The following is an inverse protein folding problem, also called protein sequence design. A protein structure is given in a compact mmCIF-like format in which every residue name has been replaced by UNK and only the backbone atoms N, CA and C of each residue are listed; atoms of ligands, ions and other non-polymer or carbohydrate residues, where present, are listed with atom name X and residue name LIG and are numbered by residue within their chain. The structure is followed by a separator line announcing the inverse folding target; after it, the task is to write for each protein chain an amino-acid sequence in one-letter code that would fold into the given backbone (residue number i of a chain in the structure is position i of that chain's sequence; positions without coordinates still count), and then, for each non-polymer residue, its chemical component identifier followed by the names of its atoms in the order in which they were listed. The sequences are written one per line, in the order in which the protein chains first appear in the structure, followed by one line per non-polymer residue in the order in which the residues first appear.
data_IF_483468386935
#
_entry.id   IF_483468386935
#
_cell.length_a   1.000
_cell.length_b   1.000
_cell.length_c   1.000
_cell.angle_alpha   90.00
_cell.angle_beta   90.00
_cell.angle_gamma   90.00
#
_symmetry.space_group_name_H-M   'P 1'
#
loop_
_entity.id
_entity.type
_entity.pdbx_description
1 polymer ?
#
# COMPACT_ATOMS: atom_id res chain seq x y z
N UNK A 1 15.42 11.99 -4.19
CA UNK A 1 15.55 11.30 -3.20
C UNK A 1 15.60 10.20 -3.62
N UNK A 2 16.07 9.24 -2.38
CA UNK A 2 16.57 8.11 -3.03
C UNK A 2 15.45 7.15 -2.45
N UNK A 3 15.69 5.51 -3.65
CA UNK A 3 15.09 3.92 -3.22
C UNK A 3 15.15 4.17 -1.67
N UNK A 4 15.81 4.30 -0.80
CA UNK A 4 15.83 4.47 0.91
C UNK A 4 14.76 5.59 1.36
N UNK A 5 14.84 6.49 0.60
CA UNK A 5 13.85 7.91 1.29
C UNK A 5 12.28 7.55 0.85
N UNK A 6 12.59 6.62 -0.28
CA UNK A 6 11.00 5.90 -0.47
C UNK A 6 10.41 5.15 0.42
N UNK A 7 11.36 4.40 0.16
CA UNK A 7 10.78 3.22 1.17
C UNK A 7 10.19 3.32 2.45
N UNK A 8 11.47 4.53 2.87
CA UNK A 8 10.95 4.93 4.47
C UNK A 8 9.73 5.88 4.61
N UNK A 9 9.44 6.05 3.58
CA UNK A 9 8.41 7.08 3.78
C UNK A 9 7.01 6.24 3.58
N UNK A 10 6.55 5.35 2.41
CA UNK A 10 5.88 4.38 2.90
C UNK A 10 6.00 3.59 4.20
N UNK A 11 6.76 3.23 4.66
CA UNK A 11 7.10 2.58 5.70
C UNK A 11 6.46 3.50 7.46
N UNK A 12 6.79 4.31 7.14
CA UNK A 12 6.43 5.40 8.23
C UNK A 12 5.07 5.71 7.95
N UNK A 13 4.31 5.43 6.63
CA UNK A 13 2.75 6.25 6.36
C UNK A 13 2.15 4.50 6.25
N UNK A 14 2.68 3.54 6.64
CA UNK A 14 2.33 2.24 6.84
C UNK A 14 2.17 1.97 8.39
N UNK A 15 3.27 2.24 8.87
CA UNK A 15 3.15 2.66 10.78
C UNK A 15 2.28 3.44 11.38
N UNK A 16 1.84 4.23 10.64
CA UNK A 16 0.65 5.15 10.97
C UNK A 16 -0.61 4.95 11.11
N UNK A 17 -0.89 4.30 9.86
CA UNK A 17 -2.31 3.51 9.10
C UNK A 17 -2.78 2.44 9.77
N UNK A 18 -1.66 1.70 10.47
CA UNK A 18 -1.27 0.33 11.18
C UNK A 18 -1.40 0.71 12.30
N UNK A 19 -1.51 1.71 12.98
CA UNK A 19 -1.77 2.00 14.32
C UNK A 19 -3.04 2.65 14.60
N UNK A 20 -3.83 3.77 13.50
CA UNK A 20 -4.91 4.42 13.34
C UNK A 20 -6.24 3.02 13.04
N UNK A 21 -5.85 1.78 12.05
CA UNK A 21 -6.28 0.80 12.09
C UNK A 21 -6.64 -0.12 13.45
N UNK A 22 -5.73 -0.21 14.14
CA UNK A 22 -5.43 -1.45 15.37
C UNK A 22 -6.10 -0.29 16.33
N UNK A 23 -6.21 0.66 16.34
CA UNK A 23 -6.90 1.81 17.55
C UNK A 23 -8.11 1.70 17.44
N UNK A 24 -8.64 2.07 16.12
CA UNK A 24 -9.91 2.08 15.24
C UNK A 24 -10.53 0.64 15.69
N UNK A 25 -10.12 -0.78 15.83
CA UNK A 25 -10.52 -1.68 16.07
C UNK A 25 -10.58 -1.79 17.24
N UNK A 26 -10.34 -1.11 18.23
CA UNK A 26 -10.11 -1.21 19.93
C UNK A 26 -11.23 -0.44 20.59
N UNK A 27 -11.76 0.82 20.00
CA UNK A 27 -12.44 1.88 19.95
C UNK A 27 -14.06 1.28 20.09
N UNK A 28 -14.46 1.83 21.29
CA UNK A 28 -15.99 1.89 21.66
C UNK A 28 -16.54 2.88 22.69
N UNK A 29 -17.57 3.51 21.44
CA UNK A 29 -18.14 2.67 19.87
C UNK A 29 -17.09 2.29 18.55
N UNK A 30 -17.33 0.98 18.02
CA UNK A 30 -16.40 0.92 16.75
C UNK A 30 -17.15 2.55 15.61
N UNK A 31 -16.26 3.03 15.12
CA UNK A 31 -15.97 4.08 14.10
C UNK A 31 -15.93 3.41 12.29
N UNK A 32 -16.45 2.68 11.94
CA UNK A 32 -16.53 1.80 10.76
C UNK A 32 -16.13 3.17 9.75
N UNK A 33 -16.40 4.29 9.46
CA UNK A 33 -15.53 5.35 8.41
C UNK A 33 -14.11 5.06 8.75
N UNK A 34 -13.70 5.55 10.18
CA UNK A 34 -12.17 5.36 10.46
C UNK A 34 -11.79 4.21 10.30
N UNK A 35 -12.28 2.90 10.61
CA UNK A 35 -11.33 1.41 10.60
C UNK A 35 -11.37 1.09 9.05
N UNK A 36 -12.56 1.56 8.41
CA UNK A 36 -12.49 1.55 6.38
C UNK A 36 -11.43 2.21 5.98
N UNK A 37 -11.03 3.75 6.27
CA UNK A 37 -9.85 4.31 5.67
C UNK A 37 -8.68 3.58 6.08
N UNK A 38 -8.48 3.68 7.66
CA UNK A 38 -7.31 2.98 8.03
C UNK A 38 -7.05 1.76 7.65
N UNK A 39 -7.68 0.90 7.39
CA UNK A 39 -7.70 -0.41 6.69
C UNK A 39 -7.23 -0.07 5.56
N UNK A 40 -7.55 0.24 4.61
CA UNK A 40 -7.41 0.71 3.30
C UNK A 40 -6.11 0.97 2.65
N UNK A 41 -5.65 2.52 3.70
CA UNK A 41 -4.75 2.80 3.60
C UNK A 41 -3.74 2.39 4.31
N UNK A 42 -3.49 1.49 5.11
CA UNK A 42 -2.73 0.30 5.79
C UNK A 42 -2.22 -0.81 4.88
N UNK A 43 -3.36 -0.95 3.95
CA UNK A 43 -2.68 -2.12 2.98
C UNK A 43 -1.99 -1.50 1.73
N UNK A 44 -2.83 -1.00 1.29
CA UNK A 44 -1.90 0.47 0.06
C UNK A 44 -0.64 0.85 0.30
N UNK A 45 0.11 1.04 1.50
CA UNK A 45 1.24 1.27 1.92
C UNK A 45 2.14 0.11 2.15
N UNK A 46 0.89 -1.14 2.42
CA UNK A 46 1.91 -2.17 2.47
C UNK A 46 2.36 -2.98 1.12
N UNK A 47 1.37 -2.88 0.16
CA UNK A 47 1.53 -3.22 -1.42
C UNK A 47 2.58 -2.05 -2.06
N UNK A 48 2.55 -0.52 -1.58
CA UNK A 48 3.39 -0.19 -2.07
C UNK A 48 4.90 -0.60 -1.61
N UNK A 49 5.25 -1.07 0.05
CA UNK A 49 6.14 -1.32 0.32
C UNK A 49 6.70 -2.60 -0.55
N UNK A 50 6.31 -3.37 -1.03
CA UNK A 50 6.66 -4.55 -1.88
C UNK A 50 7.05 -4.19 -3.37
N UNK A 51 6.18 -3.24 -3.66
CA UNK A 51 6.36 -2.74 -5.20
C UNK A 51 8.02 -2.50 -5.37
N UNK A 52 8.54 -1.46 -4.62
CA UNK A 52 9.69 -1.25 -3.90
C UNK A 52 10.98 -1.88 -3.61
N UNK A 53 10.79 -3.12 -3.37
CA UNK A 53 11.61 -3.90 -3.24
C UNK A 53 12.20 -5.25 -4.29
N UNK A 54 13.02 -5.77 -4.00
CA UNK A 54 13.44 -6.83 -4.80
C UNK A 54 12.42 -8.02 -4.72
N UNK A 55 12.52 -9.25 -5.51
CA UNK A 55 11.24 -10.33 -5.73
C UNK A 55 11.44 -11.12 -4.56
N UNK A 56 12.51 -11.22 -4.20
CA UNK A 56 13.01 -12.43 -3.55
C UNK A 56 12.45 -11.72 -1.68
N UNK A 57 12.81 -10.31 -1.70
CA UNK A 57 12.08 -9.72 -0.69
C UNK A 57 10.49 -9.85 -0.64
N UNK A 58 9.96 -9.39 -1.63
CA UNK A 58 8.68 -9.31 -1.97
C UNK A 58 7.73 -10.47 -1.50
N UNK A 59 8.66 -11.69 -1.83
CA UNK A 59 7.82 -12.62 -1.37
C UNK A 59 7.50 -12.54 0.00
N UNK A 60 7.91 -11.84 0.27
CA UNK A 60 7.82 -11.80 2.12
C UNK A 60 6.49 -11.16 1.98
N UNK A 61 6.06 -10.34 1.78
CA UNK A 61 5.25 -9.54 1.80
C UNK A 61 3.68 -10.12 1.15
N UNK A 62 3.91 -10.88 0.33
CA UNK A 62 2.89 -11.73 -0.15
C UNK A 62 1.66 -12.31 0.74
N UNK A 63 2.25 -12.92 1.97
CA UNK A 63 1.13 -13.69 2.45
C UNK A 63 0.35 -12.38 4.00
N UNK A 64 1.59 -11.33 4.02
CA UNK A 64 0.84 -9.83 4.92
C UNK A 64 -0.05 -9.30 4.01
N UNK A 65 -0.02 -9.63 2.71
CA UNK A 65 -0.83 -8.63 1.75
C UNK A 65 -2.00 -9.32 1.59
N UNK A 66 -1.64 -10.71 1.54
CA UNK A 66 -3.49 -11.63 1.53
C UNK A 66 -4.12 -11.58 2.80
N UNK A 67 -3.37 -11.28 3.88
CA UNK A 67 -3.96 -11.46 4.81
C UNK A 67 -4.53 -10.47 5.41
N UNK A 68 -4.22 -9.17 5.09
CA UNK A 68 -4.35 -7.93 4.99
C UNK A 68 -5.52 -7.31 4.21
N UNK A 69 -5.66 -7.79 3.33
CA UNK A 69 -6.87 -7.96 2.31
C UNK A 69 -7.80 -9.01 2.42
N UNK A 70 -7.67 -9.65 2.73
CA UNK A 70 -8.94 -10.75 3.36
C UNK A 70 -9.55 -9.73 4.92
N UNK A 71 -8.58 -8.86 5.66
CA UNK A 71 -8.73 -8.22 7.10
C UNK A 71 -9.74 -7.13 6.10
N UNK A 72 -9.47 -6.50 5.44
CA UNK A 72 -9.58 -5.12 4.92
C UNK A 72 -11.18 -5.59 3.57
N UNK A 73 -11.34 -6.56 2.85
CA UNK A 73 -12.55 -7.49 2.76
C UNK A 73 -13.60 -7.94 4.02
N UNK A 74 -13.62 -7.87 5.03
CA UNK A 74 -14.19 -8.09 5.99
C UNK A 74 -15.10 -6.65 6.54
N UNK A 75 -13.29 -5.97 6.59
CA UNK A 75 -14.48 -4.14 7.19
C UNK A 75 -15.24 -3.61 6.40
N UNK A 76 -14.87 -3.81 5.18
CA UNK A 76 -15.92 -2.91 3.88
C UNK A 76 -16.71 -3.49 4.04
N UNK A 77 -17.22 -5.10 3.66
CA UNK A 77 -18.64 -5.83 3.41
C UNK A 77 -18.93 -5.79 4.49
N UNK A 78 -18.87 -5.97 6.02
CA UNK A 78 -19.29 -6.81 7.08
C UNK A 78 -19.59 -5.54 8.83
N UNK A 79 -20.64 -5.34 9.21
CA UNK A 79 -20.63 -5.17 10.43
C UNK A 79 -19.84 -5.75 11.18
N UNK A 80 -18.73 -4.64 11.61
CA UNK A 80 -17.52 -5.71 12.62
C UNK A 80 -18.10 -5.83 13.67
N UNK A 81 -18.18 -6.95 13.88
CA UNK A 81 -18.20 -7.86 15.40
C UNK A 81 -17.37 -7.44 16.29
N UNK A 82 -17.73 -7.03 17.30
CA UNK A 82 -16.33 -6.94 18.61
C UNK A 82 -15.51 -8.05 18.13
N UNK A 83 -15.98 -9.53 17.95
CA UNK A 83 -15.11 -10.75 18.37
C UNK A 83 -14.54 -10.69 16.95
N UNK A 84 -14.89 -10.36 15.73
CA UNK A 84 -13.87 -10.28 14.10
C UNK A 84 -12.86 -9.22 14.54
N UNK A 85 -13.34 -7.63 15.54
CA UNK A 85 -12.47 -7.19 15.71
C UNK A 85 -11.32 -7.60 16.08
N UNK A 86 -11.67 -8.18 17.67
CA UNK A 86 -10.83 -8.34 18.35
C UNK A 86 -9.70 -9.37 17.78
N UNK A 87 -10.35 -10.47 16.86
CA UNK A 87 -9.26 -11.54 15.73
C UNK A 87 -8.15 -10.90 14.92
N UNK A 88 -8.99 -9.87 14.27
CA UNK A 88 -8.07 -8.69 13.61
C UNK A 88 -7.38 -8.52 14.04
N UNK A 89 -7.27 -7.63 15.18
CA UNK A 89 -6.37 -7.08 15.78
C UNK A 89 -5.06 -7.44 16.19
N UNK A 90 -5.45 -8.84 17.30
CA UNK A 90 -4.59 -9.82 17.49
C UNK A 90 -3.69 -10.38 15.81
N UNK A 91 -4.49 -10.42 14.63
CA UNK A 91 -3.65 -10.99 13.72
C UNK A 91 -2.49 -9.75 13.19
N UNK A 92 -3.38 -8.40 13.14
CA UNK A 92 -2.55 -7.44 13.02
C UNK A 92 -1.72 -7.12 13.68
N UNK A 93 -1.42 -7.34 15.09
CA UNK A 93 -0.67 -7.06 16.12
C UNK A 93 0.87 -7.85 15.88
N UNK A 94 0.28 -9.34 15.12
CA UNK A 94 1.41 -10.24 14.94
C UNK A 94 2.65 -9.94 14.11
N UNK A 95 1.56 -9.57 12.90
CA UNK A 95 1.59 -9.11 11.54
C UNK A 95 2.85 -8.15 11.84
N UNK A 96 2.27 -6.90 12.26
CA UNK A 96 3.11 -5.92 12.92
C UNK A 96 4.11 -5.61 13.48
N UNK A 97 4.71 -6.77 14.53
CA UNK A 97 6.14 -7.06 15.24
C UNK A 97 6.90 -7.60 13.93
N UNK A 98 6.56 -8.95 13.12
CA UNK A 98 6.85 -9.15 12.28
C UNK A 98 7.74 -8.05 11.43
N UNK A 99 6.97 -6.97 11.01
CA UNK A 99 7.14 -6.49 10.02
C UNK A 99 8.50 -5.23 10.30
N UNK A 100 7.97 -4.84 11.93
CA UNK A 100 8.96 -4.09 12.37
C UNK A 100 10.54 -4.74 12.86
N UNK A 101 10.38 -6.21 12.95
CA UNK A 101 11.61 -7.23 12.81
C UNK A 101 12.45 -7.33 11.90
N UNK A 102 11.42 -7.78 10.72
CA UNK A 102 11.90 -8.12 9.24
C UNK A 102 12.19 -7.16 8.83
N UNK A 103 11.12 -6.36 8.24
CA UNK A 103 11.41 -5.25 7.22
C UNK A 103 11.34 -3.65 7.49
N UNK A 104 11.92 -3.73 8.61
CA UNK A 104 12.35 -2.37 9.66
C UNK A 104 13.34 -1.54 7.67
N UNK A 105 13.51 -0.20 7.73
CA UNK A 105 13.53 0.27 6.25
C UNK A 105 15.25 -0.19 5.92
N UNK A 106 15.83 0.14 7.73
CA UNK A 106 17.48 -0.30 7.42
C UNK A 106 18.00 -1.57 7.69
N UNK A 107 16.59 -2.89 7.31
CA UNK A 107 17.16 -3.84 7.21
C UNK A 107 17.05 -4.53 5.54
N UNK A 108 16.54 -3.54 4.57
CA UNK A 108 16.47 -3.82 3.33
C UNK A 108 16.91 -3.07 2.82
N UNK A 109 17.65 -1.98 2.99
CA UNK A 109 18.31 -1.25 2.35
C UNK A 109 18.84 -1.42 0.57
N UNK A 110 19.93 -2.40 1.52
CA UNK A 110 20.69 -3.36 0.11
C UNK A 110 19.46 -4.29 -0.83
N UNK A 111 18.41 -4.46 -0.50
CA UNK A 111 17.15 -5.17 -1.27
C UNK A 111 16.53 -4.04 -1.83
N UNK A 112 16.64 -2.80 -1.82
CA UNK A 112 15.76 -1.95 -2.13
C UNK A 112 16.15 -2.04 -4.13
N UNK A 113 14.81 -2.17 -5.05
CA UNK A 113 14.86 -1.54 -6.39
C UNK A 113 15.50 -0.04 -6.68
N UNK A 114 16.31 0.17 -7.19
CA UNK A 114 16.61 1.09 -7.80
C UNK A 114 15.60 2.13 -8.23
N UNK A 115 15.53 3.52 -7.94
CA UNK A 115 14.24 4.47 -8.40
C UNK A 115 14.60 4.68 -9.80
N UNK A 116 13.11 3.91 -10.38
CA UNK A 116 12.99 4.57 -11.73
C UNK A 116 12.89 5.31 -11.62
N UNK A 117 13.56 6.11 -12.93
CA UNK A 117 13.35 7.39 -13.50
C UNK A 117 11.77 7.71 -13.97
N UNK A 118 11.41 9.18 -13.60
CA UNK A 118 10.07 9.34 -14.08
C UNK A 118 9.84 8.97 -15.15
N UNK A 119 8.95 7.68 -15.56
CA UNK A 119 9.11 7.49 -17.32
C UNK A 119 8.14 8.75 -17.53
N UNK A 120 9.06 9.38 -18.73
CA UNK A 120 8.66 10.48 -19.31
C UNK A 120 7.84 9.92 -20.36
N UNK A 121 6.71 9.84 -20.16
CA UNK A 121 6.06 9.65 -21.01
C UNK A 121 6.04 10.78 -22.86
N UNK A 122 6.99 9.96 -23.80
CA UNK A 122 6.76 10.38 -24.72
C UNK A 122 4.92 9.92 -25.04
N UNK A 123 4.53 10.94 -25.05
CA UNK A 123 3.33 11.18 -25.08
C UNK A 123 3.44 11.01 -27.33
N UNK A 124 2.63 10.27 -27.81
CA UNK A 124 2.84 9.75 -29.79
C UNK A 124 2.47 11.31 -30.00
N UNK A 125 3.54 11.70 -30.33
CA UNK A 125 3.08 12.88 -31.43
C UNK A 125 2.11 12.34 -32.19
N UNK A 126 0.70 12.92 -31.80
CA UNK A 126 -0.35 13.11 -32.86
C UNK A 126 -0.10 13.36 -34.45
N UNK A 127 -0.15 12.25 -34.51
CA UNK A 127 -0.12 12.66 -36.61
C UNK A 127 -1.29 14.19 -36.90
N UNK A 128 -0.38 14.76 -37.42
CA UNK A 128 -0.77 15.90 -37.75
C UNK A 128 -1.79 15.75 -39.37
N UNK A 129 -2.78 15.62 -39.29
CA UNK A 129 -3.70 15.22 -40.35
C UNK A 129 -3.46 16.06 -41.66
N UNK A 130 -3.06 15.44 -42.59
CA UNK A 130 -3.28 16.01 -44.33
C UNK A 130 -4.30 17.31 -44.65
N UNK A 131 -3.28 18.61 -44.68
CA UNK A 131 -4.49 19.79 -45.10
C UNK A 131 -5.12 19.37 -46.56
N UNK A 132 -6.27 19.36 -46.55
CA UNK A 132 -7.20 19.43 -47.69
C UNK A 132 -6.84 20.78 -48.79
N UNK A 133 -6.13 19.90 -49.72
CA UNK A 133 -6.15 21.10 -51.02
C UNK A 133 -7.42 21.75 -51.42
N UNK A 134 -7.36 23.19 -51.71
CA UNK A 134 -8.42 24.16 -52.02
C UNK A 134 -8.40 23.77 -53.64
N UNK A 135 -9.45 22.86 -54.04
CA UNK A 135 -9.97 23.15 -55.01
C UNK A 135 -10.29 24.86 -55.80
N UNK A 136 -9.42 25.26 -56.85
CA UNK A 136 -9.68 25.88 -58.12
C UNK A 136 -9.24 25.95 -59.59
N UNK A 137 -9.97 26.18 -60.67
CA UNK A 137 -11.01 26.83 -60.91
C UNK A 137 -11.75 25.78 -62.20
#
# INVERSE_FOLDING_TARGET
MTPLDRYRKHYLMFDYWNGEFMDGLRAKPLNAKRVKLASTESLNELTMLQSLVAEDLGAQFAPLIESRARINRQVQTSHLSELTAGAAWRELDAQSRAIRRDLFWRKVEDRLKPAQAPNTDETPAAQEPPAATPSTP
#
